data_IF_484162567427
#
_entry.id   IF_484162567427
#
_cell.length_a   1.000
_cell.length_b   1.000
_cell.length_c   1.000
_cell.angle_alpha   90.00
_cell.angle_beta   90.00
_cell.angle_gamma   90.00
#
_symmetry.space_group_name_H-M   'P 1'
#
loop_
_entity.id
_entity.type
_entity.pdbx_description
1 polymer ?
#
# COMPACT_ATOMS: atom_id res chain seq x y z
N UNK A 1 28.18 4.82 18.32
CA UNK A 1 27.04 5.01 17.72
C UNK A 1 26.15 4.36 16.88
N UNK A 2 24.86 3.50 17.98
CA UNK A 2 24.44 2.27 17.42
C UNK A 2 23.46 3.92 16.34
N UNK A 3 23.61 3.83 15.37
CA UNK A 3 22.74 4.41 14.25
C UNK A 3 21.42 3.81 14.40
N UNK A 4 20.32 4.06 14.60
CA UNK A 4 19.43 3.48 14.73
C UNK A 4 18.77 3.70 13.48
N UNK A 5 18.96 2.68 12.33
CA UNK A 5 18.36 2.52 11.25
C UNK A 5 16.48 2.55 11.21
N UNK A 6 16.02 3.67 11.47
CA UNK A 6 14.49 3.86 11.24
C UNK A 6 14.17 3.62 9.78
N UNK A 7 13.70 2.60 9.59
CA UNK A 7 12.69 2.67 8.30
C UNK A 7 11.49 3.27 8.33
N UNK A 8 10.80 3.37 6.97
CA UNK A 8 9.15 4.00 6.85
C UNK A 8 9.10 3.19 5.61
N UNK A 9 7.36 2.45 5.78
CA UNK A 9 7.14 1.72 4.20
C UNK A 9 5.96 2.58 3.84
N UNK A 10 6.08 2.49 2.69
CA UNK A 10 5.08 3.39 1.86
C UNK A 10 4.66 2.36 0.82
N UNK A 11 3.40 2.85 0.48
CA UNK A 11 2.06 2.13 -0.67
C UNK A 11 2.45 3.18 -1.31
N UNK A 12 2.73 2.34 -3.25
CA UNK A 12 2.30 3.15 -4.17
C UNK A 12 1.47 2.56 -5.44
N UNK A 13 1.24 3.08 -6.44
CA UNK A 13 0.84 2.48 -7.34
C UNK A 13 1.57 3.23 -8.47
N UNK A 14 1.80 2.16 -10.01
CA UNK A 14 2.76 2.29 -11.40
C UNK A 14 1.28 2.46 -11.99
N UNK A 15 1.52 3.62 -12.71
CA UNK A 15 1.10 3.85 -13.68
C UNK A 15 1.87 3.75 -15.83
N UNK A 16 0.78 3.02 -16.48
CA UNK A 16 1.67 3.03 -17.92
C UNK A 16 1.79 4.09 -18.26
N UNK A 17 2.83 4.44 -18.78
CA UNK A 17 3.41 5.71 -19.23
C UNK A 17 4.12 6.22 -18.43
N UNK A 18 4.02 6.23 -16.99
CA UNK A 18 4.38 7.14 -16.12
C UNK A 18 5.85 6.99 -15.41
N UNK A 19 6.99 7.60 -14.84
CA UNK A 19 7.85 7.61 -14.08
C UNK A 19 7.42 7.48 -12.41
N UNK A 20 6.28 8.24 -12.07
CA UNK A 20 6.25 8.40 -10.83
C UNK A 20 5.44 6.87 -10.11
N UNK A 21 5.90 6.79 -9.00
CA UNK A 21 5.70 5.57 -7.92
C UNK A 21 4.33 6.10 -7.42
N UNK A 22 3.95 6.58 -7.50
CA UNK A 22 2.58 7.16 -6.76
C UNK A 22 2.40 7.25 -5.67
N UNK A 23 3.55 7.45 -4.79
CA UNK A 23 3.19 7.11 -2.92
C UNK A 23 3.14 7.91 -2.06
N UNK A 24 1.27 8.00 -2.40
CA UNK A 24 0.92 8.83 -1.09
C UNK A 24 -0.02 8.31 0.40
N UNK A 25 0.74 7.10 0.04
CA UNK A 25 0.34 6.49 1.59
C UNK A 25 1.05 5.74 2.78
N UNK A 26 1.45 6.35 4.10
CA UNK A 26 2.25 5.47 4.77
C UNK A 26 1.60 4.59 5.45
N UNK A 27 2.48 3.44 5.75
CA UNK A 27 1.75 2.24 6.00
C UNK A 27 2.29 1.76 7.36
N UNK A 28 3.97 2.47 7.63
CA UNK A 28 4.62 2.58 9.11
C UNK A 28 5.71 3.53 8.91
N UNK A 29 6.34 3.88 10.17
CA UNK A 29 7.21 4.71 10.10
C UNK A 29 7.90 4.12 11.36
N UNK A 30 9.34 4.32 11.75
CA UNK A 30 10.05 4.41 13.06
C UNK A 30 9.92 2.97 13.64
N UNK A 31 10.79 1.93 12.91
CA UNK A 31 10.31 0.75 13.07
C UNK A 31 12.30 0.51 12.62
N UNK A 32 12.60 -0.40 13.66
CA UNK A 32 14.37 -0.76 13.03
C UNK A 32 14.10 -1.83 11.45
N UNK A 33 15.15 -1.19 10.79
CA UNK A 33 15.51 -1.70 9.56
C UNK A 33 16.21 -3.25 9.88
N UNK A 34 16.99 -3.67 10.86
CA UNK A 34 17.19 -4.88 11.26
C UNK A 34 16.56 -6.08 11.95
N UNK A 35 15.17 -5.58 11.91
CA UNK A 35 14.03 -6.56 13.03
C UNK A 35 13.67 -7.76 12.20
N UNK A 36 14.31 -7.33 11.15
CA UNK A 36 14.06 -8.83 9.68
C UNK A 36 12.64 -8.40 9.02
N UNK A 37 11.37 -7.97 10.12
CA UNK A 37 10.34 -7.58 9.24
C UNK A 37 9.40 -7.46 9.95
N UNK A 38 8.38 -6.73 9.43
CA UNK A 38 7.36 -5.53 9.52
C UNK A 38 6.13 -5.49 9.70
N UNK A 39 5.01 -5.74 10.18
CA UNK A 39 3.49 -6.00 9.88
C UNK A 39 3.64 -4.74 9.61
N UNK A 40 2.07 -4.71 8.61
CA UNK A 40 1.90 -2.83 8.40
C UNK A 40 0.13 -3.10 7.53
N UNK A 41 -0.73 -2.31 7.98
CA UNK A 41 -2.42 -2.22 8.12
C UNK A 41 -2.50 -1.72 6.48
N UNK A 42 -2.98 -2.34 5.68
CA UNK A 42 -3.80 -1.43 4.17
C UNK A 42 -4.95 -0.49 4.59
N UNK A 43 -4.95 0.77 3.98
CA UNK A 43 -5.91 1.76 3.80
C UNK A 43 -7.27 0.89 3.48
N UNK A 44 -8.27 1.42 3.94
CA UNK A 44 -10.11 0.35 3.81
C UNK A 44 -10.33 1.25 2.42
N UNK A 45 -9.74 2.33 1.78
CA UNK A 45 -10.18 3.07 0.77
C UNK A 45 -9.69 3.04 -0.53
N UNK A 46 -8.61 1.54 -0.36
CA UNK A 46 -8.25 1.63 -2.00
C UNK A 46 -8.72 1.04 -2.62
N UNK A 47 -8.85 1.48 -3.97
CA UNK A 47 -9.52 1.36 -5.20
C UNK A 47 -8.74 -0.47 -5.59
N UNK A 48 -9.24 -1.18 -6.75
CA UNK A 48 -8.67 -2.29 -7.08
C UNK A 48 -8.11 -1.79 -7.71
N UNK A 49 -6.97 -2.03 -8.09
CA UNK A 49 -5.85 -2.05 -9.02
C UNK A 49 -4.70 -3.36 -8.62
N UNK A 50 -3.72 -3.61 -10.19
CA UNK A 50 -2.73 -4.85 -10.38
C UNK A 50 -1.35 -4.34 -10.31
N UNK A 51 -1.36 -2.68 -10.09
CA UNK A 51 -0.28 -2.17 -9.91
C UNK A 51 0.24 -2.05 -8.64
N UNK A 52 -0.23 -2.02 -7.71
CA UNK A 52 0.52 -1.55 -6.57
C UNK A 52 1.67 -2.33 -6.08
N UNK A 53 2.73 -1.25 -5.61
CA UNK A 53 4.05 -1.50 -4.86
C UNK A 53 4.04 -0.79 -3.75
N UNK A 54 5.15 -1.42 -2.73
CA UNK A 54 5.13 -1.03 -1.73
C UNK A 54 6.85 -1.14 -1.51
N UNK A 55 7.41 0.30 -1.33
CA UNK A 55 8.56 0.98 -1.07
C UNK A 55 8.71 0.52 0.80
N UNK A 56 9.49 0.44 0.61
CA UNK A 56 10.78 0.36 2.26
C UNK A 56 12.10 1.44 2.02
N UNK A 57 11.71 2.86 2.86
CA UNK A 57 12.81 3.56 2.55
C UNK A 57 13.17 4.14 3.88
N UNK A 58 14.60 4.53 3.77
CA UNK A 58 15.83 4.21 4.67
C UNK A 58 17.12 3.96 4.55
N UNK A 59 17.95 2.62 4.44
CA UNK A 59 19.32 2.93 3.98
C UNK A 59 19.40 2.52 2.55
N UNK A 60 17.91 1.97 1.88
CA UNK A 60 18.21 1.29 0.57
C UNK A 60 16.45 1.51 -0.12
N UNK A 61 16.45 1.90 -0.94
CA UNK A 61 15.02 2.38 -1.55
C UNK A 61 14.36 0.95 -2.37
N UNK A 62 14.36 0.31 -1.67
CA UNK A 62 13.93 -1.43 -2.39
C UNK A 62 12.45 -1.18 -2.24
N UNK A 63 11.85 -1.28 -3.82
CA UNK A 63 10.95 -1.85 -3.81
C UNK A 63 10.24 -2.91 -4.32
N UNK A 64 8.63 -3.63 -4.12
CA UNK A 64 8.33 -4.49 -4.52
C UNK A 64 8.11 -4.76 -6.17
N UNK A 65 8.32 -5.91 -6.43
CA UNK A 65 7.27 -6.11 -7.79
C UNK A 65 5.84 -5.89 -7.24
N UNK A 66 5.08 -5.13 -8.62
CA UNK A 66 3.57 -5.02 -8.15
C UNK A 66 2.75 -6.07 -7.99
N UNK A 67 1.44 -5.80 -7.18
CA UNK A 67 0.53 -6.79 -6.55
C UNK A 67 -0.55 -6.12 -6.76
N UNK A 68 -2.07 -6.87 -6.66
CA UNK A 68 -3.15 -6.50 -6.49
C UNK A 68 -3.50 -6.59 -5.09
N UNK A 69 -4.35 -5.16 -4.93
CA UNK A 69 -5.12 -4.51 -3.82
C UNK A 69 -7.06 -5.26 -4.48
N UNK A 70 -7.14 -6.08 -4.00
CA UNK A 70 -9.07 -5.88 -4.30
C UNK A 70 -9.57 -5.16 -3.20
N UNK A 71 -9.61 -3.78 -3.85
CA UNK A 71 -10.21 -3.43 -2.87
C UNK A 71 -11.95 -3.42 -2.36
N UNK A 72 -12.47 -3.11 -0.95
CA UNK A 72 -13.96 -3.62 -0.57
C UNK A 72 -14.72 -3.56 -1.90
N UNK A 73 -15.67 -4.89 -2.17
CA UNK A 73 -16.72 -5.22 -2.90
C UNK A 73 -17.73 -4.13 -2.55
N UNK A 74 -18.23 -3.22 -3.26
CA UNK A 74 -19.11 -2.16 -3.15
C UNK A 74 -20.54 -3.48 -3.82
N UNK A 75 -20.84 -4.00 -3.04
CA UNK A 75 -22.18 -4.74 -3.34
C UNK A 75 -24.17 -3.95 -3.28
N UNK A 76 -23.79 -3.73 -4.48
CA UNK A 76 -25.24 -2.83 -5.23
C UNK A 76 -26.12 -4.05 -4.65
N UNK A 77 -26.48 -3.57 -3.70
CA UNK A 77 -28.29 -4.01 -3.06
C UNK A 77 -28.67 -3.22 -3.65
N UNK A 78 -29.06 -3.68 -4.90
CA UNK A 78 -30.43 -3.18 -5.90
C UNK A 78 -31.82 -3.34 -4.81
N UNK A 79 -31.92 -2.87 -4.08
CA UNK A 79 -33.77 -2.94 -3.39
C UNK A 79 -34.47 -2.89 -4.44
N UNK A 80 -34.89 -4.02 -5.09
CA UNK A 80 -35.78 -4.54 -6.09
C UNK A 80 -37.46 -3.81 -5.13
N UNK A 81 -37.72 -2.51 -6.00
CA UNK A 81 -39.25 -2.47 -5.91
C UNK A 81 -40.17 -3.50 -6.00
N UNK A 82 -41.03 -3.98 -4.92
CA UNK A 82 -42.23 -4.95 -5.23
C UNK A 82 -43.14 -4.50 -4.23
N UNK A 83 -44.53 -3.73 -4.39
CA UNK A 83 -45.64 -4.14 -4.29
C UNK A 83 -46.03 -4.68 -3.15
N UNK A 84 -46.64 -4.17 -2.26
CA UNK A 84 -48.11 -4.73 -2.19
C UNK A 84 -48.68 -3.86 -0.71
#
# INVERSE_FOLDING_TARGET
>A
MNDIYSGIIKLGYLEEGSIDEHLYWDLGSGFLLNSGSQSVRLPRNLKTRDSYIIVLMGNSGNASPQFTIKGPKHEHREQSQQES
#
